data_IF_549679847089
#
_entry.id   IF_549679847089
#
_cell.length_a   1.000
_cell.length_b   1.000
_cell.length_c   1.000
_cell.angle_alpha   90.00
_cell.angle_beta   90.00
_cell.angle_gamma   90.00
#
_symmetry.space_group_name_H-M   'P 1'
#
loop_
_entity.id
_entity.type
_entity.pdbx_description
1 polymer ?
#
# COMPACT_ATOMS: atom_id res chain seq x y z
N UNK A 1 -24.83 -15.55 8.79
CA UNK A 1 -23.90 -15.04 8.97
C UNK A 1 -22.73 -15.39 10.04
N UNK A 2 -21.29 -16.32 8.87
CA UNK A 2 -20.88 -16.89 9.69
C UNK A 2 -19.75 -16.25 10.37
N UNK A 3 -20.00 -15.82 11.77
CA UNK A 3 -18.67 -15.16 12.96
C UNK A 3 -17.42 -16.01 12.65
N UNK A 4 -16.77 -15.41 11.73
CA UNK A 4 -15.09 -15.68 11.80
C UNK A 4 -14.82 -16.17 13.10
N UNK A 5 -14.36 -16.46 13.64
CA UNK A 5 -13.06 -16.33 15.35
C UNK A 5 -12.26 -15.32 15.61
N UNK A 6 -12.36 -15.00 16.81
CA UNK A 6 -11.01 -14.08 17.03
C UNK A 6 -10.01 -15.17 17.13
N UNK A 7 -8.87 -14.49 16.28
CA UNK A 7 -7.44 -14.61 16.12
C UNK A 7 -6.42 -14.24 17.03
N UNK A 8 -6.48 -14.77 18.44
CA UNK A 8 -5.27 -14.66 19.49
C UNK A 8 -4.46 -15.50 19.47
N UNK A 9 -3.41 -15.08 19.00
CA UNK A 9 -2.07 -16.48 19.18
C UNK A 9 -1.30 -15.62 20.62
N UNK A 10 -0.60 -16.95 21.25
CA UNK A 10 -0.21 -16.68 22.55
C UNK A 10 1.08 -16.24 21.95
N UNK A 11 2.08 -14.94 21.89
CA UNK A 11 3.10 -14.20 21.31
C UNK A 11 3.88 -15.32 22.39
N UNK A 12 4.04 -15.74 23.42
CA UNK A 12 5.28 -16.34 24.64
C UNK A 12 5.67 -17.68 23.84
N UNK A 13 4.49 -18.48 23.15
CA UNK A 13 5.14 -19.66 22.87
C UNK A 13 5.48 -19.57 21.19
N UNK A 14 5.35 -18.15 20.77
CA UNK A 14 5.62 -18.21 19.07
C UNK A 14 4.31 -18.08 18.25
N UNK A 15 4.67 -17.71 17.20
CA UNK A 15 3.17 -17.54 16.22
C UNK A 15 3.35 -18.61 14.95
N UNK A 16 2.75 -20.20 14.62
CA UNK A 16 2.31 -20.21 13.54
C UNK A 16 2.05 -19.65 12.34
N UNK A 17 3.65 -20.28 11.50
CA UNK A 17 3.04 -19.62 9.97
C UNK A 17 1.56 -19.70 9.21
N UNK A 18 0.88 -20.62 9.96
CA UNK A 18 -0.73 -20.56 9.17
C UNK A 18 -1.73 -19.13 10.03
N UNK A 19 -1.46 -19.19 11.48
CA UNK A 19 -1.92 -18.22 12.04
C UNK A 19 -1.34 -16.84 11.49
N UNK A 20 -0.16 -16.86 11.26
CA UNK A 20 0.38 -15.49 10.89
C UNK A 20 0.00 -15.21 9.36
N UNK A 21 -0.20 -16.29 8.47
CA UNK A 21 -0.96 -16.04 6.81
C UNK A 21 -2.18 -15.66 6.95
N UNK A 22 -3.12 -16.23 7.98
CA UNK A 22 -4.66 -15.98 8.47
C UNK A 22 -4.95 -14.40 8.60
N UNK A 23 -4.01 -13.92 9.37
CA UNK A 23 -3.75 -13.00 10.44
C UNK A 23 -3.69 -11.68 9.15
N UNK A 24 -2.76 -11.43 8.13
CA UNK A 24 -2.02 -11.23 6.96
C UNK A 24 -3.14 -11.26 5.97
N UNK A 25 -3.93 -12.00 5.46
CA UNK A 25 -5.02 -12.30 4.70
C UNK A 25 -6.31 -11.34 5.70
N UNK A 26 -6.47 -11.50 6.39
CA UNK A 26 -7.91 -10.56 6.48
C UNK A 26 -7.28 -9.44 7.18
N UNK A 27 -6.18 -8.99 7.17
CA UNK A 27 -6.08 -7.63 7.62
C UNK A 27 -5.86 -7.08 6.04
N UNK A 28 -5.11 -7.79 5.09
CA UNK A 28 -5.31 -7.20 3.72
C UNK A 28 -6.63 -6.54 3.30
N UNK A 29 -7.52 -8.45 3.18
CA UNK A 29 -9.31 -8.08 3.10
C UNK A 29 -9.86 -6.68 3.42
N UNK A 30 -9.73 -6.59 4.45
CA UNK A 30 -10.18 -5.09 5.19
C UNK A 30 -9.30 -3.83 4.70
N UNK A 31 -8.25 -4.15 4.07
CA UNK A 31 -7.65 -2.94 3.84
C UNK A 31 -8.00 -2.71 2.78
N UNK A 32 -8.13 -3.45 2.10
CA UNK A 32 -8.53 -3.68 0.61
C UNK A 32 -9.99 -2.98 0.35
N UNK A 33 -11.30 -3.23 1.51
CA UNK A 33 -12.77 -2.87 1.45
C UNK A 33 -12.58 -1.55 2.07
N UNK A 34 -11.50 -0.74 3.19
CA UNK A 34 -11.05 0.45 3.59
C UNK A 34 -10.71 1.36 2.32
N UNK A 35 -9.56 0.95 0.97
CA UNK A 35 -9.47 1.77 0.24
C UNK A 35 -10.36 2.19 -1.06
N UNK A 36 -10.88 0.46 -1.08
CA UNK A 36 -12.45 1.10 -1.97
C UNK A 36 -12.92 1.76 -1.46
N UNK A 37 -13.70 2.13 -0.48
CA UNK A 37 -14.82 3.12 0.37
C UNK A 37 -14.11 4.19 0.64
N UNK A 38 -12.79 4.76 0.92
CA UNK A 38 -12.03 6.12 0.65
C UNK A 38 -12.08 6.87 -0.81
N UNK A 39 -11.80 5.66 -1.92
CA UNK A 39 -11.85 5.82 -2.84
C UNK A 39 -13.53 6.65 -3.65
N UNK A 40 -14.54 5.94 -3.23
CA UNK A 40 -15.88 6.14 -3.52
C UNK A 40 -16.51 7.71 -3.06
N UNK A 41 -15.92 8.11 -1.86
CA UNK A 41 -15.91 8.94 -1.32
C UNK A 41 -15.27 10.24 -1.73
N UNK A 42 -14.08 9.96 -2.69
CA UNK A 42 -12.47 11.25 -3.42
C UNK A 42 -13.26 11.12 -4.57
N UNK A 43 -12.68 12.79 -4.83
CA UNK A 43 -12.79 13.18 -6.42
C UNK A 43 -12.07 12.82 -7.03
N UNK A 44 -12.07 12.44 -8.47
CA UNK A 44 -11.29 12.20 -9.33
C UNK A 44 -9.67 12.71 -8.89
N UNK A 45 -9.18 13.52 -8.90
CA UNK A 45 -8.09 14.35 -8.47
C UNK A 45 -7.36 13.75 -7.22
N UNK A 46 -8.39 13.27 -6.17
CA UNK A 46 -7.78 12.69 -5.30
C UNK A 46 -7.38 11.11 -5.03
N UNK A 47 -8.54 10.78 -6.08
CA UNK A 47 -8.11 9.30 -6.34
C UNK A 47 -6.70 9.11 -7.21
N UNK A 48 -6.35 10.08 -8.04
CA UNK A 48 -5.05 10.06 -8.73
C UNK A 48 -4.37 10.31 -7.67
N UNK A 49 -3.69 11.06 -6.67
CA UNK A 49 -2.75 11.48 -5.90
C UNK A 49 -2.56 10.35 -4.92
N UNK A 50 -3.79 9.72 -4.75
CA UNK A 50 -3.94 8.45 -3.63
C UNK A 50 -2.86 7.21 -4.35
N UNK A 51 -3.60 7.23 -5.60
CA UNK A 51 -2.76 5.83 -6.69
C UNK A 51 -1.33 6.60 -6.75
N UNK A 52 -0.77 7.74 -6.85
CA UNK A 52 0.17 8.00 -7.30
C UNK A 52 1.40 8.03 -5.72
N UNK A 53 0.96 8.07 -4.72
CA UNK A 53 1.38 7.78 -3.73
C UNK A 53 2.57 7.02 -3.74
N UNK A 54 2.23 5.85 -3.63
CA UNK A 54 3.29 4.91 -3.25
C UNK A 54 4.58 4.94 -4.41
N UNK A 55 4.03 5.38 -5.76
CA UNK A 55 5.13 5.77 -6.94
C UNK A 55 6.45 6.66 -6.56
N UNK A 56 5.72 7.61 -5.70
CA UNK A 56 6.51 9.19 -5.60
C UNK A 56 7.53 8.49 -4.32
N UNK A 57 7.55 7.44 -3.42
CA UNK A 57 8.09 7.19 -2.85
C UNK A 57 8.70 6.33 -2.69
N UNK A 58 8.63 5.11 -3.69
CA UNK A 58 9.50 4.36 -4.23
C UNK A 58 10.54 4.74 -5.29
N UNK A 59 10.45 6.06 -6.22
CA UNK A 59 11.28 6.25 -6.96
C UNK A 59 12.32 7.85 -5.75
N UNK A 60 13.63 7.82 -6.61
CA UNK A 60 14.35 8.83 -6.04
C UNK A 60 14.74 9.39 -7.69
N UNK A 61 14.32 10.57 -7.47
CA UNK A 61 14.31 11.29 -8.79
C UNK A 61 14.04 13.23 -8.46
N UNK A 62 15.33 13.76 -9.14
CA UNK A 62 15.61 15.34 -9.43
C UNK A 62 14.74 16.34 -8.80
N UNK A 63 13.49 15.92 -9.55
CA UNK A 63 12.57 16.60 -9.99
C UNK A 63 11.17 16.50 -8.60
N UNK A 64 11.30 15.79 -7.97
CA UNK A 64 11.01 15.19 -7.00
C UNK A 64 11.17 16.13 -5.33
N UNK A 65 10.32 16.87 -4.57
CA UNK A 65 10.86 17.31 -3.27
C UNK A 65 11.60 16.51 -2.02
N UNK A 66 12.45 16.80 -1.38
CA UNK A 66 13.72 15.70 -0.77
C UNK A 66 14.52 15.09 -1.48
N UNK A 67 14.57 15.01 -2.97
CA UNK A 67 15.47 14.84 -3.37
C UNK A 67 17.30 15.32 -2.68
N UNK A 68 18.28 14.49 -2.58
CA UNK A 68 19.21 14.53 -2.13
C UNK A 68 20.49 13.85 -3.26
N UNK A 69 20.71 13.38 -3.42
CA UNK A 69 21.38 12.40 -4.95
C UNK A 69 20.41 11.17 -5.20
N UNK A 70 21.70 10.50 -6.28
CA UNK A 70 21.16 9.58 -7.06
C UNK A 70 21.46 8.31 -5.71
N UNK A 71 22.52 8.15 -4.34
CA UNK A 71 22.90 7.01 -3.47
C UNK A 71 21.46 7.52 -2.77
N UNK A 72 20.92 8.09 -2.61
CA UNK A 72 20.15 8.53 -1.29
C UNK A 72 18.52 7.02 -1.64
N UNK A 73 19.25 5.87 -0.41
CA UNK A 73 17.89 5.17 -0.20
C UNK A 73 16.90 5.28 -0.71
N UNK A 74 15.76 5.05 -1.54
CA UNK A 74 14.42 4.99 -1.92
C UNK A 74 13.55 3.66 -2.02
N UNK A 75 12.52 3.62 -2.09
CA UNK A 75 11.59 2.20 -2.36
C UNK A 75 10.48 1.81 -1.05
N UNK A 76 9.34 1.13 -1.74
CA UNK A 76 8.70 0.81 -0.85
C UNK A 76 8.72 -0.70 -1.05
N UNK A 77 8.75 -1.51 0.40
CA UNK A 77 8.70 -3.34 0.12
C UNK A 77 7.62 -3.71 -0.16
N UNK A 78 7.93 -4.53 -1.15
CA UNK A 78 6.98 -5.23 -1.92
C UNK A 78 5.90 -4.24 -2.65
N UNK A 79 6.49 -3.32 -3.02
CA UNK A 79 5.67 -2.32 -4.13
C UNK A 79 6.47 -2.26 -5.53
N UNK A 80 5.86 -2.82 -6.71
CA UNK A 80 5.75 -2.89 -7.64
C UNK A 80 5.03 -2.07 -8.60
N UNK A 81 5.53 -0.26 -9.28
CA UNK A 81 4.61 -0.06 -10.01
C UNK A 81 3.72 -0.61 -11.10
N UNK A 82 2.53 -0.60 -11.26
CA UNK A 82 1.38 -1.42 -12.58
C UNK A 82 1.67 0.06 -13.56
N UNK A 83 0.86 -0.69 -14.72
CA UNK A 83 1.09 -0.01 -16.08
C UNK A 83 0.05 1.28 -15.53
N UNK A 84 -0.83 1.27 -14.82
CA UNK A 84 -2.06 2.66 -14.69
C UNK A 84 -1.00 3.80 -13.75
N UNK A 85 -0.63 3.04 -12.31
CA UNK A 85 0.65 4.30 -11.92
C UNK A 85 1.36 4.84 -12.89
N UNK A 86 2.14 4.03 -13.53
CA UNK A 86 2.89 4.72 -14.16
C UNK A 86 2.25 5.93 -15.67
N UNK A 87 1.37 5.63 -15.88
CA UNK A 87 0.15 6.10 -16.63
C UNK A 87 -0.41 7.38 -16.30
N UNK A 88 -0.47 7.14 -14.75
CA UNK A 88 -1.06 8.32 -14.07
C UNK A 88 0.09 9.63 -14.10
N UNK A 89 1.31 8.87 -13.78
CA UNK A 89 2.32 9.35 -13.60
C UNK A 89 2.86 10.59 -14.88
N UNK A 90 2.86 10.20 -15.90
CA UNK A 90 3.04 10.67 -16.99
C UNK A 90 1.85 11.93 -17.30
N UNK A 91 0.80 12.13 -16.90
CA UNK A 91 -0.31 12.77 -16.97
C UNK A 91 -0.19 13.60 -16.28
N UNK A 92 0.96 13.69 -15.04
CA UNK A 92 0.91 15.00 -13.73
C UNK A 92 2.27 15.28 -14.17
N UNK A 93 2.58 15.42 -15.11
CA UNK A 93 4.10 16.13 -15.35
C UNK A 93 3.75 17.07 -16.65
#
# INVERSE_FOLDING_TARGET
MTRNPEIRPDLDEGIDRKVLSQLRNRFLSLNDGRYARALEGMSTRQQSVLTLLPLFFHVNHPLLPGYVSGSTPAGVSHYEPDTLALAEAQRAT
#
